data_IF_345546836986
#
_entry.id   IF_345546836986
#
_cell.length_a   1.000
_cell.length_b   1.000
_cell.length_c   1.000
_cell.angle_alpha   90.00
_cell.angle_beta   90.00
_cell.angle_gamma   90.00
#
_symmetry.space_group_name_H-M   'P 1'
#
loop_
_entity.id
_entity.type
_entity.pdbx_description
1 polymer ?
#
# COMPACT_ATOMS: atom_id res chain seq x y z
N UNK A 1 19.12 3.22 6.76
CA UNK A 1 17.56 2.55 5.96
C UNK A 1 17.99 1.36 6.57
N UNK A 2 19.20 0.30 6.42
CA UNK A 2 19.53 -1.11 6.60
C UNK A 2 18.85 -1.12 8.37
N UNK A 3 19.33 -0.11 9.51
CA UNK A 3 19.22 0.30 10.93
C UNK A 3 17.90 -0.24 11.44
N UNK A 4 16.50 -0.29 10.47
CA UNK A 4 15.12 -0.30 10.52
C UNK A 4 14.74 -1.39 10.80
N UNK A 5 15.61 -2.22 9.59
CA UNK A 5 14.91 -3.50 9.32
C UNK A 5 15.99 -4.44 10.28
N UNK A 6 16.85 -4.37 11.07
CA UNK A 6 17.77 -4.74 12.25
C UNK A 6 17.12 -4.84 13.23
N UNK A 7 16.21 -4.12 14.00
CA UNK A 7 15.32 -4.28 14.98
C UNK A 7 14.15 -5.14 15.37
N UNK A 8 13.45 -5.39 13.87
CA UNK A 8 12.58 -6.02 13.87
C UNK A 8 11.78 -7.69 13.58
N UNK A 9 13.43 -7.98 12.94
CA UNK A 9 13.52 -9.26 12.52
C UNK A 9 14.90 -10.55 13.50
N UNK A 10 14.26 -11.31 13.92
CA UNK A 10 15.33 -12.03 15.06
C UNK A 10 16.50 -12.88 13.83
N UNK A 11 16.06 -13.27 12.76
CA UNK A 11 16.86 -14.23 12.01
C UNK A 11 17.76 -13.14 10.79
N UNK A 12 18.77 -12.80 10.92
CA UNK A 12 19.89 -11.83 9.72
C UNK A 12 19.92 -13.09 8.19
N UNK A 13 19.62 -14.34 8.74
CA UNK A 13 19.73 -15.28 7.46
C UNK A 13 18.45 -15.44 6.71
N UNK A 14 17.10 -15.25 7.65
CA UNK A 14 16.00 -15.52 6.30
C UNK A 14 15.57 -14.39 5.72
N UNK A 15 16.24 -13.11 5.20
CA UNK A 15 16.18 -12.34 4.63
C UNK A 15 17.19 -12.10 3.68
N UNK A 16 18.64 -13.04 3.83
CA UNK A 16 19.25 -12.95 2.84
C UNK A 16 18.41 -14.20 1.94
N UNK A 17 18.16 -15.62 2.25
CA UNK A 17 17.51 -16.20 1.40
C UNK A 17 16.14 -15.76 0.10
N UNK A 18 15.12 -15.08 0.71
CA UNK A 18 13.85 -14.28 0.78
C UNK A 18 14.29 -13.36 -0.71
N UNK A 19 15.63 -12.40 -0.42
CA UNK A 19 15.67 -11.35 -1.37
C UNK A 19 16.27 -11.82 -2.79
N UNK A 20 17.25 -12.87 -2.53
CA UNK A 20 18.24 -13.32 -3.95
C UNK A 20 17.24 -14.12 -4.69
N UNK A 21 16.40 -14.68 -4.28
CA UNK A 21 15.30 -15.41 -5.20
C UNK A 21 14.38 -16.22 -3.82
N UNK A 22 13.63 -15.00 -4.40
CA UNK A 22 12.32 -15.50 -3.49
C UNK A 22 11.63 -16.49 -3.30
N UNK A 23 11.35 -17.36 -2.59
CA UNK A 23 10.79 -19.13 -2.90
C UNK A 23 9.12 -18.61 -3.30
N UNK A 24 8.74 -19.87 -3.41
CA UNK A 24 7.17 -19.86 -4.36
C UNK A 24 6.39 -19.10 -3.14
N UNK A 25 6.72 -19.16 -1.76
CA UNK A 25 5.67 -19.28 -0.06
C UNK A 25 6.14 -17.72 0.05
N UNK A 26 7.06 -16.37 -0.38
CA UNK A 26 7.11 -15.52 -0.10
C UNK A 26 5.54 -14.32 -0.12
N UNK A 27 5.22 -14.53 -1.12
CA UNK A 27 3.38 -14.11 -0.75
C UNK A 27 3.14 -14.51 0.74
N UNK A 28 3.14 -15.93 1.10
CA UNK A 28 2.29 -16.26 2.10
C UNK A 28 3.56 -15.36 3.45
N UNK A 29 4.75 -15.63 3.33
CA UNK A 29 5.45 -14.99 4.25
C UNK A 29 5.28 -13.60 4.71
N UNK A 30 5.04 -12.96 4.16
CA UNK A 30 4.73 -11.08 3.66
C UNK A 30 3.30 -11.31 4.64
N UNK A 31 2.43 -11.90 4.53
CA UNK A 31 1.12 -11.77 4.73
C UNK A 31 1.05 -12.30 6.19
N UNK A 32 1.89 -13.03 6.61
CA UNK A 32 2.68 -13.97 7.84
C UNK A 32 3.08 -12.87 8.70
N UNK A 33 4.00 -11.95 8.22
CA UNK A 33 4.93 -11.44 8.72
C UNK A 33 3.84 -9.78 9.24
N UNK A 34 2.74 -9.70 8.45
CA UNK A 34 1.96 -8.22 8.61
C UNK A 34 0.53 -9.07 9.63
N UNK A 35 0.46 -10.35 9.49
CA UNK A 35 -0.33 -11.03 10.68
C UNK A 35 -0.07 -10.49 12.05
N UNK A 36 1.21 -11.10 12.04
CA UNK A 36 1.93 -11.30 13.49
C UNK A 36 2.00 -9.57 14.05
N UNK A 37 1.45 -8.55 13.64
CA UNK A 37 2.07 -7.66 14.05
C UNK A 37 0.19 -6.68 13.71
N UNK A 38 -0.39 -6.92 12.77
CA UNK A 38 -1.74 -5.97 12.46
C UNK A 38 -2.79 -6.99 12.66
N UNK A 39 -3.18 -8.46 12.88
CA UNK A 39 -4.37 -8.98 12.72
C UNK A 39 -4.60 -9.44 14.22
N UNK A 40 -5.66 -9.76 14.62
CA UNK A 40 -6.50 -10.44 15.84
C UNK A 40 -6.09 -11.46 15.58
N UNK A 41 -6.31 -12.27 14.45
CA UNK A 41 -6.02 -13.58 14.41
C UNK A 41 -4.27 -13.88 14.28
N UNK A 42 -3.96 -14.92 15.28
CA UNK A 42 -2.80 -15.47 15.35
C UNK A 42 -2.95 -16.83 13.76
N UNK A 43 -1.40 -16.84 13.96
CA UNK A 43 -0.79 -17.56 13.04
C UNK A 43 -1.26 -19.31 13.21
N UNK A 44 -1.60 -19.43 14.91
CA UNK A 44 -2.48 -20.89 15.24
C UNK A 44 -3.89 -20.40 14.55
N UNK A 45 -4.41 -19.54 14.05
CA UNK A 45 -5.56 -19.59 13.92
C UNK A 45 -6.77 -18.97 15.32
N UNK A 46 -6.19 -18.80 16.35
CA UNK A 46 -6.81 -18.26 17.40
C UNK A 46 -6.53 -16.60 17.41
N UNK A 47 -7.70 -16.42 18.64
CA UNK A 47 -7.59 -14.77 18.12
C UNK A 47 -6.64 -14.62 20.03
N UNK A 48 -6.21 -13.12 19.42
CA UNK A 48 -5.02 -12.77 20.35
C UNK A 48 -5.86 -12.34 21.99
N UNK A 49 -5.32 -12.18 22.73
CA UNK A 49 -5.72 -11.90 23.94
C UNK A 49 -6.05 -10.48 24.25
N UNK A 50 -7.18 -9.94 24.44
CA UNK A 50 -7.97 -8.77 24.66
C UNK A 50 -7.00 -7.54 24.97
N UNK A 51 -5.94 -8.20 25.63
CA UNK A 51 -5.06 -7.19 26.59
C UNK A 51 -3.74 -6.76 25.75
N UNK A 52 -3.51 -7.28 24.45
CA UNK A 52 -2.83 -6.79 23.31
C UNK A 52 -3.11 -6.03 22.46
N UNK A 53 -2.71 -4.92 22.58
CA UNK A 53 -2.74 -3.93 21.27
C UNK A 53 -2.43 -4.66 19.89
N UNK A 54 -3.44 -4.54 19.19
CA UNK A 54 -2.65 -4.56 17.20
C UNK A 54 -2.79 -3.75 16.76
N UNK A 55 -1.67 -3.55 16.04
CA UNK A 55 -1.72 -2.61 15.13
C UNK A 55 -2.23 -2.16 14.03
N UNK A 56 -2.55 -0.67 13.24
CA UNK A 56 -3.79 -0.09 12.56
C UNK A 56 -3.52 -0.85 11.18
N UNK A 57 -4.56 -0.63 10.27
CA UNK A 57 -4.10 -0.67 9.15
C UNK A 57 -3.23 0.07 8.19
N UNK A 58 -3.19 0.74 8.76
CA UNK A 58 -2.21 2.09 8.28
C UNK A 58 -1.17 1.58 8.63
N UNK A 59 -0.60 0.72 9.95
CA UNK A 59 0.26 -0.16 9.35
C UNK A 59 0.73 -0.82 8.88
N UNK A 60 -0.21 -2.00 8.71
CA UNK A 60 0.21 -2.74 7.99
C UNK A 60 0.20 -2.42 6.39
N UNK A 61 -0.44 -1.06 5.97
CA UNK A 61 0.00 -0.80 4.59
C UNK A 61 0.97 -0.53 4.38
N UNK A 62 2.03 0.50 6.01
CA UNK A 62 3.26 0.97 5.93
C UNK A 62 4.41 -0.42 5.23
N UNK A 63 3.82 -1.68 6.30
CA UNK A 63 4.65 -2.47 5.99
C UNK A 63 4.72 -3.18 4.87
N UNK A 64 3.60 -3.31 4.46
CA UNK A 64 3.32 -3.69 2.70
C UNK A 64 4.42 -2.81 1.96
N UNK A 65 4.19 -1.38 2.06
CA UNK A 65 5.09 -0.69 1.08
C UNK A 65 6.44 -1.18 1.43
N UNK A 66 6.86 -0.97 2.50
CA UNK A 66 8.23 -0.80 2.99
C UNK A 66 8.91 -2.70 2.10
N UNK A 67 8.11 -3.69 2.29
CA UNK A 67 8.07 -4.98 1.64
C UNK A 67 8.31 -4.58 -0.32
N UNK A 68 7.20 -4.03 -0.65
CA UNK A 68 7.34 -3.21 -1.99
C UNK A 68 8.38 -2.39 -2.56
N UNK A 69 8.69 -1.59 -1.70
CA UNK A 69 9.65 -0.63 -1.99
C UNK A 69 11.10 -1.89 -2.33
N UNK A 70 11.35 -2.37 -0.88
CA UNK A 70 12.46 -3.09 -0.86
C UNK A 70 12.54 -4.63 -2.26
N UNK A 71 11.60 -5.33 -2.38
CA UNK A 71 11.73 -6.28 -3.80
C UNK A 71 11.43 -5.06 -4.95
N UNK A 72 11.05 -4.10 -4.76
CA UNK A 72 11.25 -2.70 -6.15
C UNK A 72 12.58 -2.27 -6.70
N UNK A 73 13.44 -1.61 -5.48
CA UNK A 73 14.30 -1.01 -5.98
C UNK A 73 15.43 -1.86 -5.79
N UNK A 74 16.01 -2.70 -4.44
CA UNK A 74 16.65 -3.28 -3.76
C UNK A 74 17.32 -4.37 -4.73
N UNK A 75 16.15 -4.97 -5.01
CA UNK A 75 16.16 -6.20 -5.35
C UNK A 75 15.66 -5.95 -7.59
N UNK A 76 15.35 -5.10 -7.62
CA UNK A 76 15.04 -4.97 -9.05
C UNK A 76 14.15 -5.91 -9.71
N UNK A 77 13.10 -6.53 -8.71
CA UNK A 77 12.25 -7.37 -9.17
C UNK A 77 10.87 -6.64 -10.41
N UNK A 78 11.30 -5.32 -9.93
CA UNK A 78 10.00 -4.46 -10.70
C UNK A 78 8.67 -4.55 -10.23
N UNK A 79 7.62 -3.93 -10.86
CA UNK A 79 6.46 -4.06 -10.93
C UNK A 79 5.46 -5.34 -11.55
N UNK A 80 6.45 -6.21 -12.00
CA UNK A 80 6.06 -7.67 -12.81
C UNK A 80 5.18 -8.28 -11.55
N UNK A 81 3.52 -8.80 -11.99
CA UNK A 81 3.12 -9.75 -10.89
C UNK A 81 3.90 -10.70 -10.90
N UNK A 82 3.76 -11.35 -9.26
CA UNK A 82 4.42 -12.28 -8.87
C UNK A 82 3.90 -13.77 -9.66
N UNK A 83 4.52 -14.35 -10.35
CA UNK A 83 4.33 -15.55 -11.48
C UNK A 83 5.47 -16.55 -11.28
N UNK A 84 4.94 -17.60 -11.59
CA UNK A 84 5.86 -19.18 -12.15
C UNK A 84 6.89 -18.78 -13.98
N UNK A 85 8.33 -18.83 -13.72
CA UNK A 85 8.48 -18.42 -14.93
C UNK A 85 8.42 -19.78 -16.20
N UNK A 86 7.73 -19.27 -17.01
CA UNK A 86 7.43 -20.20 -18.33
C UNK A 86 8.97 -21.10 -19.11
N UNK A 87 9.96 -20.01 -18.50
CA UNK A 87 11.47 -20.78 -19.46
C UNK A 87 12.03 -21.81 -18.33
N UNK A 88 11.59 -21.74 -16.88
CA UNK A 88 12.30 -22.67 -15.94
C UNK A 88 11.01 -22.98 -14.83
N UNK A 89 10.63 -24.15 -15.18
CA UNK A 89 9.74 -24.66 -13.87
C UNK A 89 10.16 -24.67 -12.78
N UNK A 90 9.06 -24.25 -11.70
CA UNK A 90 10.00 -23.80 -10.21
C UNK A 90 10.34 -22.71 -10.13
N UNK A 91 10.94 -22.05 -11.01
CA UNK A 91 11.48 -20.85 -10.46
C UNK A 91 10.61 -19.55 -10.55
N UNK A 92 10.45 -18.60 -9.46
CA UNK A 92 9.29 -17.62 -9.27
C UNK A 92 10.06 -16.41 -9.74
N UNK A 93 8.85 -15.54 -10.27
CA UNK A 93 9.91 -14.36 -11.43
C UNK A 93 8.37 -13.21 -10.70
N UNK A 94 9.04 -12.39 -10.66
CA UNK A 94 8.10 -10.62 -10.07
C UNK A 94 8.68 -10.17 -8.64
N UNK A 95 7.76 -9.46 -8.52
CA UNK A 95 7.74 -8.93 -6.67
C UNK A 95 6.82 -9.80 -6.12
N UNK A 96 6.96 -10.00 -5.45
CA UNK A 96 6.22 -11.23 -4.29
C UNK A 96 5.39 -10.09 -3.46
N UNK A 97 5.53 -8.79 -3.32
CA UNK A 97 4.77 -8.12 -2.67
C UNK A 97 3.37 -7.39 -3.21
N UNK A 98 3.44 -7.79 -4.87
CA UNK A 98 2.45 -7.35 -5.44
C UNK A 98 1.57 -8.61 -5.95
N UNK A 99 1.85 -10.19 -5.51
CA UNK A 99 0.97 -10.92 -5.71
C UNK A 99 -0.48 -10.76 -5.35
N UNK A 100 -1.13 -11.92 -6.21
CA UNK A 100 -2.58 -11.48 -6.24
C UNK A 100 -3.23 -12.27 -4.31
N UNK A 101 -2.36 -12.77 -4.04
CA UNK A 101 -2.18 -13.10 -2.58
C UNK A 101 -1.92 -12.34 -1.29
N UNK A 102 -1.27 -11.39 -1.41
CA UNK A 102 -0.97 -10.60 -0.56
C UNK A 102 -2.38 -9.41 -0.61
N UNK A 103 -2.34 -8.82 -1.77
CA UNK A 103 -3.25 -7.95 -2.18
C UNK A 103 -4.65 -8.46 -1.20
N UNK A 104 -5.25 -9.75 -1.85
CA UNK A 104 -6.59 -10.11 -1.25
C UNK A 104 -5.94 -10.24 0.36
N UNK A 105 -5.05 -10.94 1.05
CA UNK A 105 -4.69 -10.51 2.64
C UNK A 105 -5.14 -9.38 3.06
N UNK A 106 -4.03 -8.39 2.38
CA UNK A 106 -4.70 -6.66 2.87
C UNK A 106 -5.87 -6.06 2.23
N UNK A 107 -6.45 -6.65 1.65
CA UNK A 107 -8.38 -6.45 0.97
C UNK A 107 -8.96 -6.92 2.31
N UNK A 108 -8.89 -8.43 2.62
CA UNK A 108 -9.82 -8.94 3.60
C UNK A 108 -9.31 -8.34 5.30
N UNK A 109 -7.46 -7.95 5.55
CA UNK A 109 -7.03 -7.08 6.57
C UNK A 109 -8.10 -6.01 6.98
N UNK A 110 -8.36 -5.07 5.41
CA UNK A 110 -8.50 -3.69 5.82
C UNK A 110 -10.56 -4.05 6.25
N UNK A 111 -11.35 -4.98 5.39
CA UNK A 111 -12.21 -5.08 6.09
C UNK A 111 -12.65 -5.63 7.72
N UNK A 112 -11.39 -6.60 8.15
CA UNK A 112 -11.57 -6.93 9.67
C UNK A 112 -11.58 -5.91 10.22
N UNK A 113 -10.79 -4.85 10.19
CA UNK A 113 -10.27 -3.93 10.80
C UNK A 113 -11.28 -2.99 10.78
N UNK A 114 -11.73 -2.50 9.61
CA UNK A 114 -13.09 -1.22 9.71
C UNK A 114 -14.62 -1.78 10.39
N UNK A 115 -14.76 -3.47 10.48
CA UNK A 115 -15.63 -4.06 11.26
C UNK A 115 -15.41 -4.18 12.68
N UNK A 116 -14.02 -4.46 13.10
CA UNK A 116 -13.79 -3.83 14.40
C UNK A 116 -13.72 -2.42 14.79
N UNK A 117 -14.41 -1.23 14.30
CA UNK A 117 -14.37 -0.34 14.57
C UNK A 117 -13.25 0.90 13.78
N UNK A 118 -12.48 0.41 13.30
CA UNK A 118 -11.39 1.04 12.58
C UNK A 118 -11.78 2.13 11.63
N UNK A 119 -11.38 3.35 11.78
CA UNK A 119 -12.22 4.31 10.45
C UNK A 119 -11.59 4.04 9.37
N UNK A 120 -12.43 3.51 8.61
CA UNK A 120 -11.96 3.48 7.17
C UNK A 120 -10.78 3.87 6.40
N UNK A 121 -9.81 3.35 6.40
CA UNK A 121 -8.45 4.04 5.78
C UNK A 121 -9.37 4.24 3.75
N UNK A 122 -10.04 4.93 3.26
CA UNK A 122 -9.96 6.06 1.98
C UNK A 122 -9.87 6.97 2.49
N UNK A 123 -9.37 7.89 1.33
CA UNK A 123 -9.15 9.34 1.19
C UNK A 123 -10.30 10.10 1.29
N UNK A 124 -10.82 10.58 2.73
CA UNK A 124 -11.85 11.27 2.65
C UNK A 124 -13.46 10.80 2.42
N UNK A 125 -14.27 10.29 3.24
CA UNK A 125 -15.64 10.00 2.61
C UNK A 125 -16.30 10.91 1.85
N UNK A 126 -15.93 10.87 0.57
CA UNK A 126 -16.64 11.78 -0.10
C UNK A 126 -18.32 11.49 0.09
N UNK A 127 -18.77 12.16 0.65
CA UNK A 127 -20.01 12.74 1.45
C UNK A 127 -20.74 13.25 0.42
N UNK A 128 -22.15 12.91 0.14
CA UNK A 128 -23.02 13.18 -0.69
C UNK A 128 -23.18 15.10 -0.69
N UNK A 129 -22.76 15.84 0.86
CA UNK A 129 -22.46 17.42 0.35
C UNK A 129 -21.38 17.69 -0.32
N UNK A 130 -20.54 16.97 0.32
CA UNK A 130 -19.04 17.60 -0.70
C UNK A 130 -19.27 17.14 -2.74
N UNK A 131 -20.10 16.04 -3.13
CA UNK A 131 -20.46 16.06 -3.87
C UNK A 131 -21.38 17.13 -4.53
N UNK A 132 -22.04 17.53 -3.93
CA UNK A 132 -22.88 18.96 -3.95
C UNK A 132 -21.93 19.98 -3.60
N UNK A 133 -21.04 20.17 -3.23
CA UNK A 133 -20.24 21.84 -3.46
C UNK A 133 -19.32 21.06 -4.30
N UNK A 134 -19.15 20.24 -5.04
CA UNK A 134 -18.19 20.30 -6.42
C UNK A 134 -19.05 20.55 -7.24
N UNK A 135 -20.47 20.07 -7.43
CA UNK A 135 -21.33 20.36 -8.29
C UNK A 135 -21.36 21.57 -8.53
N UNK A 136 -21.48 22.32 -7.74
CA UNK A 136 -22.50 23.90 -7.36
C UNK A 136 -20.85 24.83 -7.65
N UNK A 137 -19.49 24.04 -7.29
CA UNK A 137 -18.26 24.69 -7.62
C UNK A 137 -17.90 25.17 -9.45
N UNK A 138 -18.36 23.32 -9.89
CA UNK A 138 -18.09 23.73 -11.33
C UNK A 138 -19.11 24.22 -12.12
N UNK A 139 -20.37 24.20 -11.74
CA UNK A 139 -21.46 25.35 -12.24
C UNK A 139 -21.12 26.74 -12.15
N UNK A 140 -20.38 27.26 -11.83
CA UNK A 140 -20.07 28.71 -11.30
C UNK A 140 -19.67 28.90 -12.84
N UNK A 141 -20.13 29.98 -13.59
CA UNK A 141 -20.25 30.92 -14.45
C UNK A 141 -18.40 31.01 -15.08
N UNK A 142 -17.68 31.46 -14.20
CA UNK A 142 -16.29 31.58 -13.87
C UNK A 142 -15.39 30.65 -14.33
N UNK A 143 -15.81 29.36 -14.05
CA UNK A 143 -15.24 27.73 -14.11
C UNK A 143 -15.48 27.04 -15.41
N UNK A 144 -16.44 27.46 -15.88
CA UNK A 144 -17.18 27.17 -17.51
C UNK A 144 -16.23 27.77 -18.92
N UNK A 145 -15.08 28.99 -18.12
CA UNK A 145 -14.87 29.64 -19.43
C UNK A 145 -13.30 28.27 -19.26
N UNK A 146 -12.63 27.57 -20.23
CA UNK A 146 -11.64 27.19 -20.72
C UNK A 146 -10.81 28.21 -20.54
N UNK A 147 -9.90 28.49 -20.00
CA UNK A 147 -8.28 28.68 -19.59
C UNK A 147 -7.55 28.17 -20.02
N UNK A 148 -6.46 29.06 -20.96
CA UNK A 148 -5.57 28.56 -21.47
C UNK A 148 -4.07 28.00 -19.97
N UNK A 149 -3.74 26.14 -20.42
CA UNK A 149 -2.86 25.72 -19.46
C UNK A 149 -1.50 27.01 -18.93
N UNK A 150 -1.63 26.87 -18.10
CA UNK A 150 -0.12 27.77 -17.47
C UNK A 150 1.12 27.06 -16.77
N UNK A 151 1.87 26.52 -17.02
CA UNK A 151 2.41 25.48 -15.88
C UNK A 151 3.21 26.19 -14.93
N UNK A 152 2.67 26.37 -13.78
CA UNK A 152 3.28 26.63 -12.27
C UNK A 152 4.89 25.77 -11.78
N UNK A 153 5.60 26.68 -11.31
CA UNK A 153 6.40 26.12 -10.71
C UNK A 153 6.20 25.58 -9.74
N UNK A 154 6.96 24.53 -9.27
CA UNK A 154 6.79 23.65 -7.65
C UNK A 154 7.95 24.47 -6.49
N UNK A 155 8.55 25.73 -6.96
CA UNK A 155 9.13 26.60 -6.32
C UNK A 155 8.50 27.48 -6.07
N UNK A 156 7.34 27.78 -6.62
CA UNK A 156 6.55 29.49 -6.41
C UNK A 156 5.70 28.77 -5.20
N UNK A 157 5.85 28.64 -4.26
CA UNK A 157 5.03 28.92 -3.13
C UNK A 157 3.77 29.39 -2.20
N UNK A 158 3.60 30.91 -3.19
CA UNK A 158 2.72 31.52 -3.12
C UNK A 158 1.44 31.60 -4.04
N UNK A 159 1.24 30.45 -4.84
CA UNK A 159 0.72 29.89 -6.19
C UNK A 159 -0.31 28.39 -5.26
N UNK A 160 0.47 28.23 -4.45
CA UNK A 160 -0.31 26.58 -3.91
C UNK A 160 -1.24 26.56 -4.22
N UNK A 161 -2.39 27.07 -3.92
CA UNK A 161 -3.53 27.49 -4.53
C UNK A 161 -4.18 26.95 -5.88
N UNK A 162 -3.68 27.48 -6.79
CA UNK A 162 -3.60 27.03 -8.30
C UNK A 162 -2.77 25.81 -8.93
N UNK A 163 -2.42 24.69 -7.32
CA UNK A 163 -1.81 23.77 -8.22
C UNK A 163 -2.92 22.68 -8.41
N UNK A 164 -3.33 22.32 -9.25
CA UNK A 164 -4.45 21.38 -10.02
C UNK A 164 -5.29 21.91 -11.17
N UNK A 165 -4.41 22.68 -11.86
CA UNK A 165 -5.71 23.04 -13.60
C UNK A 165 -4.84 22.15 -14.01
N UNK A 166 -6.31 21.82 -14.77
CA UNK A 166 -6.88 20.71 -15.96
C UNK A 166 -5.80 20.12 -16.93
N UNK A 167 -4.94 19.05 -17.20
CA UNK A 167 -4.37 18.82 -18.51
C UNK A 167 -5.80 19.03 -19.88
N UNK A 168 -6.04 19.96 -20.76
CA UNK A 168 -6.27 19.74 -21.87
C UNK A 168 -5.22 19.57 -22.75
N UNK A 169 -5.86 18.56 -23.80
CA UNK A 169 -4.90 17.61 -24.82
C UNK A 169 -5.78 17.77 -26.07
#
# INVERSE_FOLDING_TARGET
MHHLLDKFWPHQEFLRALLWLPPVDAPFWICSWIMSKCDEITLDGKHRPQNQFWDSYAQAQKMWAAMTHVFMRDYNLGSVQWHESELVPGRMMGNPSISSEVANYMSGLQRRKVKAGETATSARAITSSILEDLYNYNHLLENWKIHAYTPLSRQDAGRLHEWGGGLTR
#
